data_IF_529158880633
#
_entry.id   IF_529158880633
#
_cell.length_a   1.000
_cell.length_b   1.000
_cell.length_c   1.000
_cell.angle_alpha   90.00
_cell.angle_beta   90.00
_cell.angle_gamma   90.00
#
_symmetry.space_group_name_H-M   'P 1'
#
loop_
_entity.id
_entity.type
_entity.pdbx_description
1 polymer ?
#
# COMPACT_ATOMS: atom_id res chain seq x y z
N UNK A 1 -16.78 9.05 6.41
CA UNK A 1 -16.41 9.32 5.14
C UNK A 1 -16.18 7.86 4.58
N UNK A 2 -17.08 7.88 3.43
CA UNK A 2 -17.28 6.78 2.63
C UNK A 2 -15.83 6.25 2.44
N UNK A 3 -16.14 4.56 2.75
CA UNK A 3 -14.52 3.80 2.42
C UNK A 3 -14.34 3.33 1.28
N UNK A 4 -15.95 3.40 0.31
CA UNK A 4 -15.96 3.80 -0.98
C UNK A 4 -14.83 3.76 -2.40
N UNK A 5 -14.33 4.80 -1.81
CA UNK A 5 -13.02 4.90 -2.67
C UNK A 5 -11.39 3.98 -2.54
N UNK A 6 -11.78 4.06 -1.44
CA UNK A 6 -10.34 2.52 -0.64
C UNK A 6 -10.60 1.50 -1.73
N UNK A 7 -11.71 1.22 -1.35
CA UNK A 7 -12.42 -0.38 -1.39
C UNK A 7 -12.49 -0.73 -3.46
N UNK A 8 -12.77 0.56 -3.92
CA UNK A 8 -12.59 0.53 -5.45
C UNK A 8 -11.22 0.56 -5.83
N UNK A 9 -9.97 1.39 -5.15
CA UNK A 9 -8.81 1.06 -5.99
C UNK A 9 -8.47 -0.11 -5.47
N UNK A 10 -8.61 -0.80 -3.99
CA UNK A 10 -7.90 -2.28 -3.97
C UNK A 10 -8.67 -2.83 -5.04
N UNK A 11 -10.10 -3.36 -5.45
CA UNK A 11 -10.81 -3.67 -6.30
C UNK A 11 -9.86 -3.65 -8.10
N UNK A 12 -9.72 -2.26 -8.67
CA UNK A 12 -8.71 -1.84 -9.63
C UNK A 12 -8.00 -2.41 -9.66
N UNK A 13 -6.75 -1.76 -8.62
CA UNK A 13 -5.37 -2.42 -8.18
C UNK A 13 -5.67 -4.30 -8.68
N UNK A 14 -6.47 -4.96 -8.15
CA UNK A 14 -6.42 -6.74 -8.41
C UNK A 14 -7.24 -7.10 -9.83
N UNK A 15 -7.55 -5.88 -10.14
CA UNK A 15 -8.43 -6.59 -11.53
C UNK A 15 -7.05 -6.11 -12.69
N UNK A 16 -5.90 -5.29 -12.48
CA UNK A 16 -5.00 -5.29 -13.14
C UNK A 16 -4.04 -6.22 -13.88
N UNK A 17 -3.97 -6.59 -14.73
CA UNK A 17 -3.26 -7.58 -15.20
C UNK A 17 -2.13 -7.53 -15.30
N UNK A 18 -1.38 -8.50 -14.42
CA UNK A 18 0.44 -8.56 -14.34
C UNK A 18 0.92 -8.99 -15.08
N UNK A 19 1.85 -7.94 -16.31
CA UNK A 19 2.19 -8.06 -16.99
C UNK A 19 4.05 -8.78 -16.79
N UNK A 20 4.53 -9.70 -17.58
CA UNK A 20 5.94 -10.02 -17.28
C UNK A 20 6.75 -9.69 -18.53
N UNK A 21 6.56 -8.23 -19.19
CA UNK A 21 7.86 -7.82 -19.59
C UNK A 21 8.98 -7.01 -18.96
N UNK A 22 10.31 -6.82 -19.27
CA UNK A 22 10.92 -5.98 -18.77
C UNK A 22 10.80 -4.96 -18.29
N UNK A 23 11.10 -4.66 -16.77
CA UNK A 23 10.95 -2.91 -16.36
C UNK A 23 11.96 -2.11 -17.38
N UNK A 24 11.26 -0.76 -17.20
CA UNK A 24 12.28 0.26 -17.66
C UNK A 24 13.28 0.40 -16.68
N UNK A 25 14.67 0.82 -16.80
CA UNK A 25 16.19 1.18 -16.08
C UNK A 25 15.30 1.82 -15.17
N UNK A 26 15.70 1.27 -13.48
CA UNK A 26 15.36 1.80 -12.75
C UNK A 26 13.86 1.32 -12.14
N UNK A 27 13.06 1.09 -12.70
CA UNK A 27 11.64 0.43 -12.04
C UNK A 27 11.57 -0.90 -11.68
N UNK A 28 10.72 -1.37 -10.91
CA UNK A 28 10.24 -2.71 -10.72
C UNK A 28 9.53 -3.49 -11.49
N UNK A 29 9.71 -4.51 -11.30
CA UNK A 29 8.86 -5.72 -11.97
C UNK A 29 7.78 -5.97 -11.54
N UNK A 30 6.85 -6.99 -11.82
CA UNK A 30 5.65 -6.86 -11.52
C UNK A 30 5.55 -7.86 -9.78
N UNK A 31 6.34 -8.45 -9.06
CA UNK A 31 6.28 -9.40 -7.98
C UNK A 31 7.24 -7.71 -7.41
N UNK A 32 7.61 -7.10 -7.70
CA UNK A 32 8.36 -6.21 -6.51
C UNK A 32 7.30 -5.18 -6.76
N UNK A 33 6.48 -4.59 -7.83
CA UNK A 33 5.44 -3.97 -7.28
C UNK A 33 4.35 -4.25 -6.06
N UNK A 34 3.96 -5.65 -6.78
CA UNK A 34 2.91 -6.39 -5.64
C UNK A 34 3.55 -6.63 -3.97
N UNK A 35 5.00 -6.61 -3.70
CA UNK A 35 5.91 -6.61 -2.41
C UNK A 35 5.63 -5.28 -2.13
N UNK A 36 6.09 -4.33 -2.49
CA UNK A 36 5.92 -2.68 -2.40
C UNK A 36 4.23 -2.87 -1.71
N UNK A 37 3.56 -2.77 -2.29
CA UNK A 37 1.94 -2.56 -1.95
C UNK A 37 1.88 -3.55 -0.75
N UNK A 38 1.90 -4.70 -1.03
CA UNK A 38 1.85 -5.32 -0.08
C UNK A 38 2.77 -5.29 1.82
N UNK A 39 3.81 -4.28 1.68
CA UNK A 39 4.35 -3.67 2.51
C UNK A 39 3.51 -2.46 3.12
N UNK A 40 3.20 -1.41 2.39
CA UNK A 40 2.78 0.08 2.34
C UNK A 40 1.45 -0.38 2.89
N UNK A 41 0.77 -0.90 2.29
CA UNK A 41 -0.97 -1.40 2.91
C UNK A 41 -1.01 -1.81 4.32
N UNK A 42 0.60 -2.82 4.81
CA UNK A 42 0.60 -3.58 5.54
C UNK A 42 1.09 -2.52 6.91
N UNK A 43 1.59 -1.34 6.60
CA UNK A 43 2.23 -0.10 7.28
C UNK A 43 0.53 0.52 7.69
N UNK A 44 -0.20 0.77 6.51
CA UNK A 44 -1.42 0.53 6.59
C UNK A 44 -2.64 0.49 7.80
N UNK A 45 -2.56 -0.78 7.26
CA UNK A 45 -3.64 -1.51 8.80
C UNK A 45 -2.89 -2.08 9.98
N UNK A 46 -1.41 -1.05 10.21
CA UNK A 46 -0.71 -1.48 11.83
C UNK A 46 -1.23 0.34 11.91
N UNK A 47 -1.37 1.29 11.57
CA UNK A 47 -1.70 2.50 11.51
C UNK A 47 -3.15 2.58 12.60
N UNK A 48 -4.12 2.18 11.52
CA UNK A 48 -5.61 1.86 11.68
C UNK A 48 -5.79 0.95 12.78
N UNK A 49 -4.99 -0.23 12.82
CA UNK A 49 -5.60 -1.49 14.42
C UNK A 49 -4.91 -0.77 15.31
N UNK A 50 -3.42 0.00 15.33
CA UNK A 50 -2.71 0.92 16.70
C UNK A 50 -4.01 2.20 16.82
N UNK A 51 -4.63 2.71 16.09
CA UNK A 51 -5.50 3.70 16.75
C UNK A 51 -6.97 3.10 17.12
N UNK A 52 -7.23 1.94 16.38
CA UNK A 52 -8.58 1.47 17.18
C UNK A 52 -8.23 0.93 18.63
N UNK A 53 -7.13 0.18 18.73
CA UNK A 53 -6.53 -0.34 19.96
C UNK A 53 -6.08 1.11 21.08
N UNK A 54 -6.42 2.04 20.51
CA UNK A 54 -6.04 3.38 21.30
C UNK A 54 -4.58 3.13 21.72
N UNK A 55 -4.18 2.64 21.40
CA UNK A 55 -1.95 2.54 20.85
C UNK A 55 -1.47 4.34 20.11
N UNK A 56 0.20 3.70 20.10
CA UNK A 56 0.57 4.66 19.12
C UNK A 56 0.46 4.50 18.05
N UNK A 57 0.07 4.77 16.71
CA UNK A 57 0.13 4.52 15.39
C UNK A 57 1.48 4.98 14.89
N UNK A 58 1.79 5.15 13.73
CA UNK A 58 2.60 5.18 12.89
C UNK A 58 2.39 4.71 11.22
N UNK A 59 3.31 5.77 10.80
CA UNK A 59 3.12 5.50 9.30
C UNK A 59 4.48 5.67 8.44
N UNK A 60 5.28 4.22 8.42
CA UNK A 60 6.82 4.40 7.44
C UNK A 60 6.74 3.27 6.58
N UNK A 61 7.04 4.34 5.44
CA UNK A 61 7.28 3.53 3.75
C UNK A 61 8.88 3.33 4.07
N UNK A 62 9.47 3.31 4.74
CA UNK A 62 11.01 2.96 4.43
C UNK A 62 11.36 1.16 3.61
N UNK A 63 10.56 0.33 4.26
CA UNK A 63 10.23 -0.72 4.26
C UNK A 63 10.39 -1.37 2.71
N UNK A 64 8.94 -0.68 2.35
CA UNK A 64 8.55 -0.73 1.00
C UNK A 64 9.64 -0.39 -0.51
N UNK A 65 10.38 0.68 0.49
CA UNK A 65 11.52 0.80 -0.87
C UNK A 65 12.64 0.26 -0.51
N UNK A 66 12.62 -0.69 0.52
CA UNK A 66 14.27 -1.49 0.63
C UNK A 66 14.24 -2.77 0.00
N UNK A 67 15.50 -2.79 -0.88
CA UNK A 67 15.36 -4.00 -2.14
C UNK A 67 15.47 -5.65 -1.20
N UNK A 68 15.78 -5.44 0.29
CA UNK A 68 16.29 -7.20 0.64
C UNK A 68 14.95 -6.83 1.26
N UNK A 69 14.31 -6.30 1.72
CA UNK A 69 12.64 -6.55 2.45
C UNK A 69 11.93 -6.61 1.13
N UNK A 70 11.86 -6.25 -0.11
CA UNK A 70 10.97 -6.46 -1.15
C UNK A 70 11.34 -7.91 -1.63
N UNK A 71 12.61 -8.05 -1.95
CA UNK A 71 12.96 -9.46 -2.26
C UNK A 71 12.61 -10.95 -1.42
N UNK A 72 13.03 -10.28 -0.04
CA UNK A 72 11.91 -11.26 1.04
C UNK A 72 11.12 -11.53 0.73
N UNK A 73 9.87 -10.84 0.74
CA UNK A 73 8.22 -10.76 0.53
C UNK A 73 8.03 -11.46 -0.59
N UNK A 74 8.52 -11.28 -1.56
CA UNK A 74 8.47 -12.08 -3.03
C UNK A 74 9.04 -13.49 -2.55
N UNK A 75 10.19 -13.67 -2.02
CA UNK A 75 10.59 -15.11 -1.51
C UNK A 75 9.68 -15.44 -0.84
N UNK A 76 8.99 -15.13 0.66
CA UNK A 76 7.81 -15.82 1.20
C UNK A 76 6.60 -15.85 0.38
N UNK A 77 6.06 -15.29 -0.33
CA UNK A 77 5.21 -15.07 -0.70
C UNK A 77 4.85 -16.11 -1.88
N UNK A 78 6.35 -17.24 -2.25
CA UNK A 78 6.04 -18.18 -3.06
C UNK A 78 5.66 -18.20 -4.71
N UNK A 79 5.08 -17.31 -4.93
CA UNK A 79 4.53 -17.10 -6.02
C UNK A 79 3.73 -15.80 -6.69
N UNK A 80 3.13 -15.42 -7.40
CA UNK A 80 2.83 -14.22 -7.79
C UNK A 80 1.03 -13.97 -7.54
N UNK A 81 0.56 -15.18 -7.22
CA UNK A 81 -0.53 -15.28 -6.80
C UNK A 81 -0.83 -15.20 -5.46
N UNK A 82 0.26 -15.30 -4.73
CA UNK A 82 0.44 -15.36 -2.94
C UNK A 82 0.56 -13.82 -2.61
N UNK A 83 1.48 -12.99 -3.40
CA UNK A 83 1.44 -11.85 -3.46
C UNK A 83 -0.09 -11.13 -3.90
N UNK A 84 -0.60 -11.78 -4.76
CA UNK A 84 -1.73 -10.91 -4.56
C UNK A 84 -2.77 -11.04 -3.90
N UNK A 85 -2.86 -12.19 -3.35
CA UNK A 85 -3.54 -13.18 -2.59
C UNK A 85 -3.22 -12.10 -1.17
N UNK A 86 -2.52 -11.91 -1.03
CA UNK A 86 -1.48 -11.43 0.74
C UNK A 86 -2.45 -9.66 0.51
N UNK A 87 -1.98 -9.27 -1.08
CA UNK A 87 -2.11 -7.60 -0.65
C UNK A 87 -4.22 -7.44 -0.83
N UNK A 88 -4.83 -8.81 -1.17
CA UNK A 88 -6.52 -8.77 -1.53
C UNK A 88 -6.85 -8.72 0.02
N UNK A 89 -5.97 -9.76 0.80
CA UNK A 89 -6.59 -9.89 2.35
C UNK A 89 -6.07 -8.41 3.18
N UNK A 90 -5.08 -8.29 3.24
CA UNK A 90 -4.40 -6.87 3.54
C UNK A 90 -5.46 -5.40 2.66
N UNK A 91 -6.18 -5.19 1.92
CA UNK A 91 -6.80 -4.33 1.58
C UNK A 91 -8.37 -4.49 2.12
N UNK A 92 -8.54 -6.01 2.43
CA UNK A 92 -10.24 -6.16 3.06
C UNK A 92 -10.33 -5.72 4.12
N UNK A 93 -8.79 -6.34 5.10
CA UNK A 93 -8.39 -5.00 6.72
C UNK A 93 -8.47 -4.39 6.48
N UNK A 94 -7.76 -3.53 5.96
CA UNK A 94 -8.13 -2.02 6.05
C UNK A 94 -9.02 -1.50 5.96
N UNK A 95 -9.95 -1.88 4.85
CA UNK A 95 -11.13 -1.30 4.65
C UNK A 95 -11.79 -1.31 5.90
N UNK A 96 -12.13 -2.93 6.28
CA UNK A 96 -12.90 -2.99 7.27
C UNK A 96 -12.50 -2.55 8.59
N UNK A 97 -11.50 -2.04 9.33
CA UNK A 97 -10.64 -1.03 10.48
C UNK A 97 -11.32 0.17 9.65
N UNK A 98 -11.02 1.01 8.26
CA UNK A 98 -11.37 2.26 7.90
C UNK A 98 -12.67 2.33 8.08
N UNK A 99 -13.75 1.18 8.20
CA UNK A 99 -15.18 1.42 8.26
C UNK A 99 -15.81 1.48 9.67
N UNK A 100 -14.89 0.78 10.63
CA UNK A 100 -15.09 0.86 11.75
C UNK A 100 -14.44 1.83 12.75
N UNK A 101 -13.81 2.61 12.35
CA UNK A 101 -13.07 3.95 13.02
C UNK A 101 -14.08 5.40 13.13
N UNK A 102 -14.59 5.93 14.24
CA UNK A 102 -14.78 6.84 14.17
C UNK A 102 -14.78 8.33 13.03
N UNK A 103 -14.97 9.33 12.93
CA UNK A 103 -14.24 10.44 12.22
C UNK A 103 -13.59 11.07 12.70
N UNK A 104 -13.13 11.09 14.75
CA UNK A 104 -12.87 11.22 15.36
C UNK A 104 -11.35 11.15 15.39
N UNK A 105 -11.25 9.47 15.50
CA UNK A 105 -10.10 8.40 15.19
C UNK A 105 -9.24 8.64 13.73
N UNK A 106 -10.29 8.85 12.73
CA UNK A 106 -9.76 9.24 11.32
C UNK A 106 -9.43 9.99 11.28
N UNK A 107 -9.37 11.63 11.99
CA UNK A 107 -8.70 12.53 11.64
C UNK A 107 -7.69 12.48 12.90
N UNK A 108 -7.48 11.83 13.60
CA UNK A 108 -6.26 11.65 14.58
C UNK A 108 -4.56 11.83 13.86
N UNK A 109 -4.14 12.61 13.65
CA UNK A 109 -2.23 12.32 13.89
C UNK A 109 -1.60 11.54 13.83
N UNK A 110 -0.96 10.93 12.96
CA UNK A 110 0.19 9.58 12.86
C UNK A 110 1.01 10.37 12.65
N UNK A 111 2.14 9.83 12.71
CA UNK A 111 3.63 10.32 12.28
C UNK A 111 4.38 9.54 11.10
N UNK A 112 4.38 10.32 10.22
CA UNK A 112 4.29 9.80 9.15
C UNK A 112 5.62 10.16 8.58
N UNK A 113 6.55 8.77 7.50
CA UNK A 113 7.51 9.42 7.20
C UNK A 113 6.79 8.40 5.60
N UNK A 114 7.44 9.25 4.69
CA UNK A 114 7.30 8.87 3.09
C UNK A 114 8.61 8.74 2.12
N UNK A 115 9.25 8.11 1.80
CA UNK A 115 9.96 8.05 0.99
C UNK A 115 9.83 7.65 -0.16
N UNK A 116 10.95 7.61 -1.40
CA UNK A 116 10.82 7.62 -2.80
C UNK A 116 11.96 7.52 -2.93
N UNK A 117 13.07 6.85 -3.85
CA UNK A 117 14.17 6.78 -4.94
C UNK A 117 15.17 6.62 -3.56
N UNK A 118 14.94 6.48 -2.39
CA UNK A 118 16.38 7.12 -1.10
C UNK A 118 15.85 8.73 -0.70
N UNK A 119 14.94 9.09 -1.26
CA UNK A 119 14.28 10.63 -0.94
C UNK A 119 13.68 10.52 0.10
N UNK A 120 13.35 11.16 1.30
CA UNK A 120 12.45 11.63 2.18
C UNK A 120 11.43 12.62 1.27
N UNK A 121 10.31 11.91 1.24
CA UNK A 121 9.18 12.70 0.62
C UNK A 121 8.19 13.58 1.07
N UNK A 122 7.99 12.71 2.36
CA UNK A 122 7.59 13.49 3.72
C UNK A 122 7.74 13.05 4.76
N UNK A 123 7.72 13.59 5.99
CA UNK A 123 8.29 13.61 7.85
C UNK A 123 7.78 14.98 8.25
N UNK A 124 6.20 14.86 8.19
CA UNK A 124 5.24 15.01 9.01
C UNK A 124 4.21 14.46 9.53
N UNK A 125 3.69 14.85 10.65
CA UNK A 125 2.05 14.17 11.06
C UNK A 125 1.08 14.01 9.72
N UNK A 126 0.56 13.25 9.36
CA UNK A 126 -1.00 13.20 8.71
C UNK A 126 -2.10 12.35 9.25
N UNK A 127 -2.93 12.82 9.21
CA UNK A 127 -4.03 12.17 9.33
C UNK A 127 -4.43 10.84 9.04
N UNK A 128 -5.12 9.69 9.79
CA UNK A 128 -5.19 8.47 9.17
C UNK A 128 -5.65 8.45 7.92
N UNK A 129 -7.02 9.90 7.80
CA UNK A 129 -8.18 10.13 6.90
C UNK A 129 -7.09 10.30 5.50
N UNK A 130 -5.90 11.07 5.74
CA UNK A 130 -5.20 12.00 4.45
C UNK A 130 -4.50 10.46 4.40
N UNK A 131 -3.81 9.91 4.98
CA UNK A 131 -3.08 8.41 4.45
C UNK A 131 -3.84 7.51 3.64
N UNK A 132 -5.14 6.81 4.16
CA UNK A 132 -6.47 6.84 3.36
C UNK A 132 -6.57 6.77 2.61
N UNK A 133 -6.84 8.17 1.93
CA UNK A 133 -6.84 9.55 0.75
C UNK A 133 -6.13 8.99 -0.09
N UNK A 134 -4.90 8.93 0.31
CA UNK A 134 -3.60 9.03 -0.35
C UNK A 134 -3.31 7.20 -0.79
N UNK A 135 -3.73 6.84 -0.17
CA UNK A 135 -3.70 5.51 -0.92
C UNK A 135 -4.61 4.91 -1.86
N UNK A 136 -5.44 5.71 -1.52
CA UNK A 136 -6.91 5.06 -2.64
C UNK A 136 -6.97 6.62 -4.02
N UNK A 137 -6.16 7.63 -3.51
CA UNK A 137 -6.37 8.17 -4.90
C UNK A 137 -4.94 8.70 -5.69
N UNK A 138 -3.79 8.09 -4.75
CA UNK A 138 -2.46 8.24 -5.63
C UNK A 138 -1.84 6.69 -5.75
N UNK A 139 -1.44 6.03 -4.78
CA UNK A 139 -0.62 4.93 -4.46
C UNK A 139 -0.81 3.89 -5.52
N UNK A 140 -2.12 3.33 -4.78
CA UNK A 140 -2.74 2.39 -5.71
C UNK A 140 -2.90 2.50 -7.19
N UNK A 141 -3.52 3.67 -7.57
CA UNK A 141 -3.80 3.93 -9.39
C UNK A 141 -2.62 4.15 -9.68
N UNK A 142 -1.46 4.55 -8.95
CA UNK A 142 0.11 4.60 -9.36
C UNK A 142 0.70 3.24 -9.89
N UNK A 143 0.68 2.25 -9.37
CA UNK A 143 0.81 1.02 -9.25
C UNK A 143 -0.06 -0.13 -10.45
N UNK A 144 -1.35 0.70 -10.35
CA UNK A 144 -2.40 -0.30 -11.37
C UNK A 144 -1.55 0.39 -12.45
N UNK A 145 -0.95 1.56 -12.92
CA UNK A 145 -0.55 2.25 -13.91
C UNK A 145 0.87 1.30 -14.46
N UNK A 146 1.54 1.53 -13.22
CA UNK A 146 3.18 0.54 -13.51
C UNK A 146 2.84 -0.87 -13.65
N UNK A 147 2.02 -1.55 -13.16
CA UNK A 147 1.85 -2.96 -13.63
C UNK A 147 0.99 -3.33 -14.84
N UNK A 148 -0.04 -2.14 -15.48
CA UNK A 148 -0.50 -2.40 -16.85
C UNK A 148 0.76 -2.05 -17.97
N UNK A 149 1.44 -0.77 -17.36
CA UNK A 149 2.83 -0.58 -18.60
C UNK A 149 3.89 -2.06 -18.46
N UNK A 150 3.87 -2.88 -17.62
CA UNK A 150 4.12 -4.07 -17.71
C UNK A 150 3.47 -5.84 -18.71
N UNK A 151 2.41 -5.11 -19.14
CA UNK A 151 1.72 -6.00 -20.31
C UNK A 151 2.42 -5.42 -21.70
N UNK A 152 2.69 -6.78 -22.06
CA UNK A 152 3.08 -6.56 -23.57
C UNK A 152 2.24 -5.79 -24.41
N UNK A 153 2.44 -5.14 -25.23
CA UNK A 153 1.53 -4.60 -26.67
C UNK A 153 1.02 -5.76 -27.09
#
# INVERSE_FOLDING_TARGET
MDTAPLHDAFRALQETPAGVAAPPPGEWDADHVWAHVSLITGAAVEAAAALMAGSHPHYDSRLSHDSWTLDHVVAVAGDPAGLRERVRRQGEALCALAAALSDTERDTPVPTLLVADGKVMYDKPLTLREILTGLATVELPGHASQLTALVPA
#
